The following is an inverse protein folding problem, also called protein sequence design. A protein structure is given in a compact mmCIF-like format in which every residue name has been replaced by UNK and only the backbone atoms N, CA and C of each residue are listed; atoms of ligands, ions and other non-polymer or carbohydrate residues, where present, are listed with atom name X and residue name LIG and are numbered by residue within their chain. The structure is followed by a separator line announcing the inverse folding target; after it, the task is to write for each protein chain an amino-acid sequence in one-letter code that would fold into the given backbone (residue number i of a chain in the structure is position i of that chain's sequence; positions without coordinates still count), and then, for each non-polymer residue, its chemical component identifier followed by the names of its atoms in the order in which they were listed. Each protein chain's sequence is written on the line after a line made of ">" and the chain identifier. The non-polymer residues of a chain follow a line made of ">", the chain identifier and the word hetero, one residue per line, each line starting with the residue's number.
data_IF_960385051781
#
_entry.id   IF_960385051781
#
_cell.length_a   1.000
_cell.length_b   1.000
_cell.length_c   1.000
_cell.angle_alpha   90.00
_cell.angle_beta   90.00
_cell.angle_gamma   90.00
#
_symmetry.space_group_name_H-M   'P 1'
#
loop_
_entity.id
_entity.type
_entity.pdbx_description
1 polymer ?
#
# COMPACT_ATOMS: atom_id res chain seq x y z
N UNK A 1 -56.92 -31.72 -29.16
CA UNK A 1 -56.15 -30.15 -30.11
C UNK A 1 -55.97 -29.43 -29.39
N UNK A 2 -54.87 -28.66 -29.61
CA UNK A 2 -54.39 -27.15 -29.10
C UNK A 2 -53.60 -27.97 -27.62
N UNK A 3 -52.34 -27.85 -26.87
CA UNK A 3 -51.26 -26.57 -27.57
C UNK A 3 -50.14 -27.10 -26.85
N UNK A 4 -48.99 -27.39 -27.28
CA UNK A 4 -47.66 -27.34 -26.56
C UNK A 4 -47.48 -26.16 -25.60
N UNK A 5 -46.66 -25.84 -24.55
CA UNK A 5 -45.95 -24.90 -23.89
C UNK A 5 -46.34 -24.64 -22.59
N UNK A 6 -45.75 -25.32 -21.61
CA UNK A 6 -45.13 -24.03 -20.32
C UNK A 6 -43.92 -24.92 -19.61
N UNK A 7 -44.20 -26.83 -19.96
CA UNK A 7 -43.15 -27.53 -18.79
C UNK A 7 -41.24 -27.42 -19.10
N UNK A 8 -41.00 -26.55 -20.07
CA UNK A 8 -39.83 -26.17 -20.06
C UNK A 8 -39.53 -25.02 -19.10
N UNK A 9 -40.38 -23.59 -18.98
CA UNK A 9 -39.86 -22.42 -18.49
C UNK A 9 -39.91 -22.43 -16.99
N UNK A 10 -40.08 -22.65 -16.20
CA UNK A 10 -39.64 -22.33 -14.43
C UNK A 10 -38.03 -22.75 -13.98
N UNK A 11 -37.99 -24.31 -14.74
CA UNK A 11 -36.08 -24.99 -14.58
C UNK A 11 -35.42 -23.92 -14.59
N UNK A 12 -35.34 -23.67 -15.85
CA UNK A 12 -33.89 -23.27 -16.47
C UNK A 12 -34.09 -21.56 -16.20
N UNK A 13 -34.86 -20.59 -16.62
CA UNK A 13 -34.67 -19.73 -15.74
C UNK A 13 -34.58 -19.39 -14.80
N UNK A 14 -34.42 -20.34 -13.29
CA UNK A 14 -34.45 -19.93 -12.21
C UNK A 14 -32.73 -20.36 -12.09
N UNK A 15 -32.48 -21.61 -12.78
CA UNK A 15 -31.14 -22.13 -12.83
C UNK A 15 -29.90 -20.79 -13.65
N UNK A 16 -30.44 -20.19 -14.53
CA UNK A 16 -29.99 -18.94 -14.85
C UNK A 16 -29.54 -17.80 -14.13
N UNK A 17 -30.58 -17.96 -13.41
CA UNK A 17 -30.65 -17.07 -12.34
C UNK A 17 -29.71 -16.83 -11.28
N UNK A 18 -29.74 -18.13 -10.43
CA UNK A 18 -28.96 -18.50 -9.63
C UNK A 18 -27.31 -18.31 -10.39
N UNK A 19 -26.95 -18.61 -11.85
CA UNK A 19 -25.70 -18.84 -11.90
C UNK A 19 -25.69 -17.11 -12.44
N UNK A 20 -25.94 -16.31 -12.59
CA UNK A 20 -26.25 -15.01 -12.97
C UNK A 20 -25.68 -14.29 -11.41
N UNK A 21 -26.62 -14.62 -11.01
CA UNK A 21 -26.56 -14.22 -9.42
C UNK A 21 -25.10 -14.59 -8.87
N UNK A 22 -24.29 -15.88 -9.02
CA UNK A 22 -22.94 -16.09 -7.95
C UNK A 22 -21.77 -15.66 -8.93
N UNK A 23 -22.19 -15.66 -10.47
CA UNK A 23 -21.15 -14.48 -11.43
C UNK A 23 -20.85 -13.38 -10.71
N UNK A 24 -22.46 -12.48 -10.46
CA UNK A 24 -22.15 -11.15 -10.13
C UNK A 24 -21.56 -11.16 -8.65
N UNK A 25 -22.01 -11.89 -7.54
CA UNK A 25 -20.94 -12.18 -6.09
C UNK A 25 -19.52 -11.89 -6.45
N UNK A 26 -19.09 -12.72 -6.50
CA UNK A 26 -17.79 -13.59 -7.21
C UNK A 26 -16.43 -12.57 -7.77
N UNK A 27 -16.69 -11.44 -7.60
CA UNK A 27 -15.30 -10.53 -8.27
C UNK A 27 -14.94 -9.43 -7.58
N UNK A 28 -16.09 -9.01 -6.80
CA UNK A 28 -15.26 -7.74 -5.69
C UNK A 28 -14.83 -7.98 -4.58
N UNK A 29 -14.00 -8.93 -4.47
CA UNK A 29 -12.50 -8.54 -3.79
C UNK A 29 -12.07 -7.15 -3.66
N UNK A 30 -12.59 -6.61 -2.79
CA UNK A 30 -11.80 -5.12 -2.80
C UNK A 30 -10.89 -5.01 -2.30
N UNK A 31 -9.54 -5.54 -2.32
CA UNK A 31 -8.38 -5.48 -1.64
C UNK A 31 -7.97 -4.06 -0.94
N UNK A 32 -8.69 -3.71 -0.01
CA UNK A 32 -8.48 -2.39 1.13
C UNK A 32 -6.76 -2.03 0.87
N UNK A 33 -6.74 -1.12 0.44
CA UNK A 33 -5.10 -0.90 0.28
C UNK A 33 -5.47 -0.03 1.83
N UNK A 34 -3.80 -0.32 2.10
CA UNK A 34 -3.21 0.50 3.60
C UNK A 34 -3.04 1.68 3.30
N UNK A 35 -3.39 2.66 3.99
CA UNK A 35 -3.14 3.76 3.81
C UNK A 35 -1.99 4.15 5.12
N UNK A 36 -1.27 5.12 4.12
CA UNK A 36 0.09 5.56 4.69
C UNK A 36 0.76 6.94 4.17
N UNK A 37 0.64 7.40 5.31
CA UNK A 37 1.43 9.06 5.20
C UNK A 37 2.89 8.95 5.54
N UNK A 38 3.67 9.21 4.44
CA UNK A 38 4.80 9.02 4.91
C UNK A 38 5.82 10.31 5.43
N UNK A 39 6.45 10.15 6.97
CA UNK A 39 6.51 11.55 7.48
C UNK A 39 8.34 11.68 7.49
N UNK A 40 9.00 13.04 7.96
CA UNK A 40 10.07 13.04 7.94
C UNK A 40 10.25 14.00 9.24
N UNK A 41 11.64 13.74 9.99
CA UNK A 41 11.65 14.89 10.94
C UNK A 41 11.39 16.07 10.55
N UNK A 42 11.19 17.62 11.23
CA UNK A 42 11.29 18.62 10.24
C UNK A 42 12.68 18.95 10.20
N UNK A 43 13.52 19.02 11.35
CA UNK A 43 14.82 18.95 11.06
C UNK A 43 15.73 18.08 10.04
N UNK A 44 15.11 17.20 8.92
CA UNK A 44 15.99 16.06 8.37
C UNK A 44 14.89 16.00 7.18
N UNK A 45 14.12 17.18 6.48
CA UNK A 45 13.04 17.22 5.55
C UNK A 45 14.23 17.22 4.45
N UNK A 46 15.13 18.17 4.03
CA UNK A 46 15.98 18.50 2.66
C UNK A 46 16.80 17.17 2.63
N UNK A 47 17.34 16.57 4.17
CA UNK A 47 18.12 15.51 3.59
C UNK A 47 17.39 14.06 2.87
N UNK A 48 16.15 14.04 3.62
CA UNK A 48 15.49 12.94 3.37
C UNK A 48 14.15 12.91 2.63
N UNK A 49 14.37 14.00 1.75
CA UNK A 49 13.72 14.56 0.49
C UNK A 49 13.57 13.10 -0.67
N UNK A 50 14.20 12.80 -0.86
CA UNK A 50 14.83 11.69 -2.02
C UNK A 50 14.30 10.58 -1.35
N UNK A 51 14.78 10.32 -0.49
CA UNK A 51 14.31 8.72 0.74
C UNK A 51 12.45 8.54 0.50
N UNK A 52 12.19 9.85 0.88
CA UNK A 52 10.88 9.72 1.19
C UNK A 52 10.00 9.67 -0.24
N UNK A 53 10.89 10.40 -1.40
CA UNK A 53 10.15 10.32 -2.61
C UNK A 53 9.94 9.08 -3.14
N UNK A 54 11.63 8.22 -3.04
CA UNK A 54 11.34 6.79 -3.34
C UNK A 54 10.99 5.95 -2.83
N UNK A 55 10.77 5.51 -1.48
CA UNK A 55 9.89 5.04 -1.00
C UNK A 55 8.02 5.24 -1.15
N UNK A 56 7.60 6.64 -1.37
CA UNK A 56 6.40 6.85 -1.63
C UNK A 56 6.33 6.43 -3.39
N UNK A 57 7.93 6.56 -4.09
CA UNK A 57 7.12 6.01 -5.87
C UNK A 57 6.78 4.55 -5.86
N UNK A 58 7.70 3.82 -4.66
CA UNK A 58 7.61 2.21 -4.92
C UNK A 58 6.44 1.91 -3.96
N UNK A 59 5.58 2.48 -3.24
CA UNK A 59 4.47 1.80 -2.56
C UNK A 59 3.31 2.30 -3.62
N UNK A 60 3.48 3.51 -3.76
CA UNK A 60 2.34 3.87 -5.52
C UNK A 60 2.19 2.31 -5.77
N UNK A 61 3.29 1.61 -6.01
CA UNK A 61 3.32 0.61 -7.60
C UNK A 61 2.75 -0.62 -6.47
N UNK A 62 2.95 -1.01 -5.25
CA UNK A 62 3.00 -1.92 -4.46
C UNK A 62 1.69 -3.05 -4.47
N UNK A 63 0.40 -2.42 -5.15
CA UNK A 63 -0.87 -2.82 -5.35
C UNK A 63 -1.34 -3.14 -3.46
N UNK A 64 -0.48 -2.70 -2.65
CA UNK A 64 -1.41 -3.55 -1.19
C UNK A 64 -1.13 -2.01 -0.04
N UNK A 65 -0.58 -1.03 -0.44
CA UNK A 65 -0.75 0.56 -0.25
C UNK A 65 -1.49 1.67 -0.93
N UNK A 66 -2.16 2.45 -0.39
CA UNK A 66 -1.87 3.67 -1.03
C UNK A 66 -1.53 4.88 -0.32
N UNK A 67 -0.48 5.77 -0.85
CA UNK A 67 0.03 7.20 -0.33
C UNK A 67 -0.85 7.81 0.22
N UNK A 68 -1.14 8.19 1.35
CA UNK A 68 -1.94 9.56 1.38
C UNK A 68 -1.41 10.82 2.33
N UNK A 69 -2.31 11.51 2.34
CA UNK A 69 -1.61 13.00 3.04
C UNK A 69 -2.52 12.90 4.87
N UNK A 70 -4.00 12.71 4.79
CA UNK A 70 -4.97 12.94 5.34
C UNK A 70 -5.85 11.68 5.35
N UNK A 71 -6.41 10.90 6.94
CA UNK A 71 -6.96 9.65 6.70
C UNK A 71 -6.09 8.79 6.58
N UNK A 72 -4.81 8.54 6.75
CA UNK A 72 -3.99 7.61 6.84
C UNK A 72 -4.28 6.29 7.91
N UNK A 73 -4.03 5.59 7.56
CA UNK A 73 -4.41 4.20 8.65
C UNK A 73 -2.81 4.19 9.53
N UNK A 74 -1.97 4.12 8.97
CA UNK A 74 -0.38 4.04 9.61
C UNK A 74 0.36 5.41 9.10
N UNK A 75 1.08 5.97 10.20
CA UNK A 75 2.37 6.95 9.44
C UNK A 75 3.91 6.16 9.64
N UNK A 76 4.55 6.22 8.85
CA UNK A 76 5.74 5.29 8.41
C UNK A 76 6.73 6.51 8.39
N UNK A 77 7.53 6.35 9.64
CA UNK A 77 8.57 8.00 9.59
C UNK A 77 9.96 7.44 8.79
N UNK A 78 10.76 7.93 8.32
CA UNK A 78 12.07 7.35 7.75
C UNK A 78 12.72 8.99 8.98
N UNK A 79 13.88 8.16 9.43
CA UNK A 79 14.66 9.17 10.44
C UNK A 79 16.08 8.46 10.75
N UNK A 80 17.06 9.33 10.79
CA UNK A 80 18.59 8.77 11.46
C UNK A 80 18.95 8.61 10.16
N UNK A 81 18.77 9.01 8.70
CA UNK A 81 19.64 8.60 7.41
C UNK A 81 21.41 9.07 7.67
N UNK A 82 21.69 8.11 7.59
CA UNK A 82 23.15 8.76 7.77
C UNK A 82 23.97 7.83 6.25
N UNK A 83 25.21 8.37 5.45
CA UNK A 83 24.77 8.17 4.42
C UNK A 83 26.41 8.12 4.15
N UNK A 84 27.50 7.36 3.21
CA UNK A 84 28.90 7.44 3.19
C UNK A 84 29.33 7.03 1.56
N UNK A 85 29.92 8.02 1.07
CA UNK A 85 30.67 7.75 -0.60
C UNK A 85 31.58 6.56 -0.28
N UNK A 86 32.08 5.46 -0.65
CA UNK A 86 33.60 5.21 -0.79
C UNK A 86 33.47 4.89 -2.36
N UNK A 87 34.48 5.35 -3.07
CA UNK A 87 34.12 5.14 -4.71
C UNK A 87 33.25 5.08 -5.09
N UNK A 88 32.59 4.00 -6.34
CA UNK A 88 31.43 4.10 -6.67
C UNK A 88 30.49 3.45 -5.84
N UNK A 89 30.61 3.29 -4.54
CA UNK A 89 29.47 2.20 -2.95
C UNK A 89 29.14 4.11 -2.27
N UNK A 90 27.40 3.72 -2.16
CA UNK A 90 26.60 4.20 -1.51
C UNK A 90 26.35 3.35 0.01
N UNK A 91 27.17 3.46 1.05
CA UNK A 91 26.77 2.98 2.31
C UNK A 91 25.47 3.96 2.78
N UNK A 92 24.50 3.29 3.39
CA UNK A 92 23.73 3.88 4.15
C UNK A 92 22.95 2.96 5.54
N UNK A 93 22.68 3.81 5.84
CA UNK A 93 21.80 3.83 7.61
C UNK A 93 20.42 4.64 7.67
N UNK A 94 19.31 3.82 7.48
CA UNK A 94 18.43 4.86 7.83
C UNK A 94 17.01 4.06 8.68
N UNK A 95 16.43 4.73 9.68
CA UNK A 95 15.85 3.73 10.75
C UNK A 95 14.42 4.01 10.24
N UNK A 96 13.60 3.19 9.77
CA UNK A 96 12.16 3.32 9.57
C UNK A 96 11.25 2.85 10.59
N UNK A 97 10.57 3.47 11.17
CA UNK A 97 9.45 3.42 12.10
C UNK A 97 8.23 3.43 11.80
N UNK A 98 7.09 2.53 11.94
CA UNK A 98 6.08 2.53 11.81
C UNK A 98 5.05 2.92 13.00
N UNK A 99 4.52 3.83 13.16
CA UNK A 99 3.47 4.37 14.00
C UNK A 99 2.12 4.49 13.47
N UNK A 100 1.07 4.89 14.79
CA UNK A 100 -0.24 5.10 14.89
C UNK A 100 -0.49 6.00 14.26
N UNK A 101 -1.59 6.73 13.64
CA UNK A 101 -1.90 7.77 13.20
C UNK A 101 -1.95 8.48 14.49
N UNK A 102 -1.92 10.04 13.91
CA UNK A 102 -2.28 11.19 15.08
C UNK A 102 -2.60 12.11 14.30
N UNK A 103 -3.59 12.67 14.44
CA UNK A 103 -3.81 14.36 14.42
C UNK A 103 -3.61 15.91 14.72
N UNK A 104 -2.51 15.50 15.68
CA UNK A 104 -1.55 16.15 16.09
C UNK A 104 -0.04 15.39 16.94
N UNK A 105 1.39 15.72 16.09
CA UNK A 105 2.33 14.58 16.65
C UNK A 105 2.90 13.32 16.02
N UNK A 106 3.60 12.55 16.51
CA UNK A 106 4.14 11.60 15.59
C UNK A 106 3.28 10.14 15.77
N UNK A 107 1.92 9.93 16.94
CA UNK A 107 1.26 8.81 17.52
C UNK A 107 2.35 7.70 17.56
N UNK A 108 2.16 7.00 18.65
CA UNK A 108 2.11 5.63 19.23
C UNK A 108 3.43 5.15 18.52
N UNK A 109 4.61 4.73 18.82
CA UNK A 109 5.74 3.58 17.64
C UNK A 109 4.94 2.17 18.52
N UNK A 110 4.70 1.79 16.59
CA UNK A 110 4.32 0.31 16.67
C UNK A 110 5.83 -0.83 16.06
N UNK A 111 6.50 -0.32 15.28
CA UNK A 111 7.24 -0.94 14.99
C UNK A 111 8.31 0.31 14.76
N UNK A 112 9.82 -0.26 14.95
CA UNK A 112 10.96 0.26 14.46
C UNK A 112 11.84 -0.27 14.13
N UNK A 113 12.82 -0.42 12.45
CA UNK A 113 13.94 -1.12 12.35
C UNK A 113 14.65 -0.12 11.42
N UNK A 114 15.96 -0.21 11.86
CA UNK A 114 17.46 0.49 11.04
C UNK A 114 17.73 -0.59 9.82
N UNK A 115 17.71 0.00 8.60
CA UNK A 115 17.72 -0.56 7.54
C UNK A 115 19.15 -0.14 7.28
N UNK A 116 20.43 -1.09 6.96
CA UNK A 116 21.69 -0.71 6.82
C UNK A 116 22.02 -1.54 5.59
N UNK A 117 22.60 -1.12 4.11
CA UNK A 117 22.51 -1.38 3.37
C UNK A 117 23.80 -0.55 2.41
N UNK A 118 24.24 -1.09 0.95
CA UNK A 118 25.06 -0.78 -0.27
C UNK A 118 24.50 -1.11 -1.05
N UNK A 119 24.65 0.08 -1.78
CA UNK A 119 24.14 0.09 -3.33
C UNK A 119 26.11 0.35 -4.31
N UNK A 120 25.82 -0.06 -5.34
CA UNK A 120 26.91 0.51 -6.38
C UNK A 120 26.35 1.44 -7.07
N UNK A 121 26.60 2.36 -7.46
CA UNK A 121 26.42 3.49 -8.60
C UNK A 121 27.34 3.30 -9.75
N UNK A 122 28.29 2.35 -10.33
CA UNK A 122 28.74 2.41 -11.11
C UNK A 122 28.19 1.92 -11.97
N UNK A 123 26.65 1.66 -12.49
CA UNK A 123 26.07 1.19 -13.70
C UNK A 123 25.77 1.91 -14.56
#
# INVERSE_FOLDING_TARGET
>A
MQSSKSEYYGSDVMKYFFTVLAVCCAHVVVLSQIKIDLKTPTGDKEKLRLAKAGLGAYLRQAEWAEVVNLGEDYSVWIKDLKRKFTDNILHFDVTLEVRTTADVGSGTLLNSRMIQDTIDLSA
#
